data_IF_146200809962
#
_entry.id   IF_146200809962
#
_cell.length_a   1.000
_cell.length_b   1.000
_cell.length_c   1.000
_cell.angle_alpha   90.00
_cell.angle_beta   90.00
_cell.angle_gamma   90.00
#
_symmetry.space_group_name_H-M   'P 1'
#
loop_
_entity.id
_entity.type
_entity.pdbx_description
1 polymer ?
#
# COMPACT_ATOMS: atom_id res chain seq x y z
N UNK A 1 -3.20 5.07 -9.46
CA UNK A 1 -2.35 5.44 -10.60
C UNK A 1 -1.26 4.83 -10.55
N UNK A 2 -0.01 5.29 -11.53
CA UNK A 2 1.17 4.66 -11.67
C UNK A 2 1.83 5.92 -11.56
N UNK A 3 3.24 5.61 -10.35
CA UNK A 3 3.86 6.56 -10.36
C UNK A 3 3.30 8.37 -10.00
N UNK A 4 3.31 9.10 -11.01
CA UNK A 4 2.29 10.24 -11.06
C UNK A 4 1.18 10.24 -11.37
N UNK A 5 0.61 9.43 -12.07
CA UNK A 5 -0.29 9.24 -13.22
C UNK A 5 -1.40 8.53 -12.48
N UNK A 6 -2.83 9.63 -13.08
CA UNK A 6 -4.00 9.27 -12.22
C UNK A 6 -3.62 8.76 -10.61
N UNK A 7 -3.42 9.64 -9.80
CA UNK A 7 -3.72 10.31 -8.53
C UNK A 7 -4.65 10.92 -7.85
N UNK A 8 -5.27 10.97 -7.31
CA UNK A 8 -5.70 11.76 -6.27
C UNK A 8 -5.46 12.69 -5.45
N UNK A 9 -4.53 13.64 -6.28
CA UNK A 9 -3.61 14.59 -5.37
C UNK A 9 -4.57 15.72 -4.47
N UNK A 10 -5.59 16.15 -5.12
CA UNK A 10 -6.67 17.21 -4.03
C UNK A 10 -6.96 16.32 -2.67
N UNK A 11 -7.18 15.03 -3.00
CA UNK A 11 -7.59 14.29 -1.53
C UNK A 11 -6.24 14.45 -0.83
N UNK A 12 -5.17 13.48 -1.11
CA UNK A 12 -4.27 13.61 -0.31
C UNK A 12 -3.45 14.96 0.10
N UNK A 13 -3.47 16.00 -0.66
CA UNK A 13 -3.13 17.48 -0.14
C UNK A 13 -4.44 17.75 1.25
N UNK A 14 -5.65 17.35 0.35
CA UNK A 14 -6.63 17.77 1.58
C UNK A 14 -6.88 16.93 2.92
N UNK A 15 -6.19 15.82 3.03
CA UNK A 15 -6.37 14.71 4.49
C UNK A 15 -4.61 15.72 5.05
N UNK A 16 -3.73 15.85 4.56
CA UNK A 16 -2.66 16.41 5.07
C UNK A 16 -2.88 17.71 5.59
N UNK A 17 -3.54 18.65 5.19
CA UNK A 17 -3.69 20.10 5.45
C UNK A 17 -4.98 19.80 6.90
N UNK A 18 -6.02 18.91 6.88
CA UNK A 18 -7.32 18.46 7.86
C UNK A 18 -6.31 17.52 9.43
N UNK A 19 -4.99 16.68 9.10
CA UNK A 19 -4.40 16.00 9.80
C UNK A 19 -3.55 17.62 10.67
N UNK A 20 -2.74 18.37 9.89
CA UNK A 20 -1.94 19.20 10.40
C UNK A 20 -3.12 20.39 10.97
N UNK A 21 -3.87 20.57 10.84
CA UNK A 21 -5.07 21.12 11.71
C UNK A 21 -5.94 20.48 12.78
N UNK A 22 -6.10 19.47 12.60
CA UNK A 22 -7.31 19.05 13.78
C UNK A 22 -6.44 17.35 14.72
N UNK A 23 -5.62 16.80 13.92
CA UNK A 23 -4.39 16.28 14.44
C UNK A 23 -5.29 14.49 13.65
N UNK A 24 -6.21 14.57 12.69
CA UNK A 24 -7.12 13.72 12.35
C UNK A 24 -6.98 13.79 10.73
N UNK A 25 -7.22 12.36 9.80
CA UNK A 25 -7.01 11.28 10.21
C UNK A 25 -5.49 10.72 11.33
N UNK A 26 -5.34 9.74 11.57
CA UNK A 26 -4.59 9.61 12.35
C UNK A 26 -4.44 7.67 12.72
N UNK A 27 -3.18 7.32 13.13
CA UNK A 27 -2.77 5.88 12.82
C UNK A 27 -3.05 5.28 11.55
N UNK A 28 -3.04 6.06 10.24
CA UNK A 28 -3.66 5.41 9.08
C UNK A 28 -2.38 3.72 8.72
N UNK A 29 -2.87 3.03 7.55
CA UNK A 29 -2.49 2.16 7.39
C UNK A 29 -2.47 2.45 5.72
N UNK A 30 -1.89 3.15 4.97
CA UNK A 30 -1.52 2.89 3.33
C UNK A 30 -1.60 1.92 2.47
N UNK A 31 -1.66 1.90 1.62
CA UNK A 31 -1.68 0.33 0.76
C UNK A 31 -1.55 0.89 -0.76
N UNK A 32 -0.78 0.56 -2.04
CA UNK A 32 -0.71 0.94 -3.01
C UNK A 32 -0.17 -0.63 -3.88
N UNK A 33 -0.64 -0.36 -5.27
CA UNK A 33 0.25 -1.57 -5.88
C UNK A 33 1.16 -1.16 -6.54
N UNK A 34 1.79 -0.12 -6.62
CA UNK A 34 2.65 0.18 -7.50
C UNK A 34 3.42 0.98 -7.12
N UNK A 35 4.38 1.67 -7.26
CA UNK A 35 5.27 3.24 -7.15
C UNK A 35 4.27 3.91 -7.22
N UNK A 36 4.19 5.00 -5.95
CA UNK A 36 3.50 6.04 -5.98
C UNK A 36 3.68 7.36 -5.51
N UNK A 37 4.09 8.37 -6.09
CA UNK A 37 4.87 9.66 -5.45
C UNK A 37 5.75 9.86 -7.01
N UNK A 38 6.75 10.91 -7.03
CA UNK A 38 7.81 11.64 -7.68
C UNK A 38 8.65 11.96 -7.49
N UNK A 39 9.19 12.09 -6.09
CA UNK A 39 10.23 12.24 -5.56
C UNK A 39 9.72 13.73 -4.72
N UNK A 40 9.05 14.73 -5.16
CA UNK A 40 8.81 15.64 -4.33
C UNK A 40 8.24 16.52 -3.26
N UNK A 41 7.86 14.98 -2.66
CA UNK A 41 6.73 15.42 -1.33
C UNK A 41 5.56 15.00 -1.30
N UNK A 42 5.23 14.80 -2.74
CA UNK A 42 3.65 14.88 -3.35
C UNK A 42 2.95 13.18 -3.10
N UNK A 43 1.81 12.47 -2.98
CA UNK A 43 1.02 11.27 -3.39
C UNK A 43 1.17 10.68 -1.85
N UNK A 44 1.80 10.12 -1.91
CA UNK A 44 1.90 9.21 -0.70
C UNK A 44 2.86 10.20 0.71
N UNK A 45 3.34 10.81 -0.21
CA UNK A 45 4.66 11.81 1.07
C UNK A 45 3.57 12.72 1.85
N UNK A 46 2.52 13.19 1.28
CA UNK A 46 1.78 13.40 2.02
C UNK A 46 0.86 13.50 3.51
N UNK A 47 0.96 12.14 3.61
CA UNK A 47 0.72 11.43 5.08
C UNK A 47 2.13 11.00 5.64
N UNK A 48 2.89 11.20 5.44
CA UNK A 48 4.52 11.49 6.20
C UNK A 48 4.50 12.63 8.00
N UNK A 49 3.77 12.27 8.62
CA UNK A 49 3.85 12.82 9.51
C UNK A 49 3.52 12.07 10.83
N UNK A 50 4.38 12.12 11.85
CA UNK A 50 3.83 11.15 13.11
C UNK A 50 3.06 11.66 13.37
N UNK A 51 2.37 10.11 13.93
CA UNK A 51 0.94 10.31 14.26
C UNK A 51 -0.17 9.87 12.93
N UNK A 52 -0.12 10.81 11.70
CA UNK A 52 -0.72 10.35 10.52
C UNK A 52 -0.56 9.30 10.29
N UNK A 53 0.41 8.58 10.16
CA UNK A 53 0.67 7.42 9.26
C UNK A 53 0.98 6.50 10.52
N UNK A 54 0.46 4.92 10.45
CA UNK A 54 1.40 4.23 11.39
C UNK A 54 2.23 2.63 10.47
N UNK A 55 1.47 2.26 9.26
CA UNK A 55 1.63 1.35 8.23
C UNK A 55 1.47 1.83 6.79
N UNK A 56 2.61 1.42 6.12
CA UNK A 56 2.67 1.48 5.19
C UNK A 56 2.80 0.14 4.14
N UNK A 57 2.32 -0.52 3.11
CA UNK A 57 1.93 -1.86 2.45
C UNK A 57 2.38 -1.24 0.98
N UNK A 58 2.83 -1.71 0.42
CA UNK A 58 3.16 -1.20 -1.16
C UNK A 58 4.55 -2.03 -2.27
N UNK A 59 3.61 -1.83 -3.49
CA UNK A 59 4.76 -2.70 -4.27
C UNK A 59 6.35 -1.84 -4.85
N UNK A 60 6.52 -0.39 -4.31
CA UNK A 60 7.51 -0.45 -4.36
C UNK A 60 7.46 1.46 -3.96
N UNK A 61 8.71 1.73 -2.98
CA UNK A 61 9.10 3.19 -2.26
C UNK A 61 9.65 3.85 -2.70
N UNK A 62 10.82 3.52 -4.21
CA UNK A 62 11.40 4.81 -4.32
C UNK A 62 11.14 6.09 -4.75
N UNK A 63 9.78 5.75 -4.61
CA UNK A 63 9.29 7.44 -5.45
C UNK A 63 8.39 8.42 -4.15
N UNK A 64 8.56 8.18 -3.07
CA UNK A 64 8.06 8.61 -1.42
C UNK A 64 9.26 8.68 -0.57
N UNK A 65 10.23 10.10 -0.74
CA UNK A 65 11.54 9.77 0.16
C UNK A 65 10.95 10.02 1.97
N UNK A 66 10.27 10.72 1.78
CA UNK A 66 9.29 11.23 3.41
C UNK A 66 9.38 9.64 3.90
N UNK A 67 8.51 9.02 3.32
CA UNK A 67 8.23 7.38 3.89
C UNK A 67 8.88 6.51 4.06
N UNK A 68 9.93 6.59 3.24
CA UNK A 68 11.24 5.91 3.06
C UNK A 68 12.06 6.34 4.58
N UNK A 69 12.45 7.89 4.83
CA UNK A 69 12.63 8.39 5.78
C UNK A 69 12.02 7.95 6.95
N UNK A 70 11.13 8.13 7.43
CA UNK A 70 10.46 7.36 8.35
C UNK A 70 10.24 5.89 8.84
N UNK A 71 10.57 4.72 7.95
CA UNK A 71 10.94 3.82 7.85
C UNK A 71 12.16 3.40 7.98
N UNK A 72 13.34 4.35 7.34
CA UNK A 72 14.83 3.70 8.10
C UNK A 72 15.14 4.51 9.37
N UNK A 73 14.08 5.02 9.96
CA UNK A 73 14.14 6.04 11.94
C UNK A 73 13.06 5.00 12.17
N UNK A 74 12.62 3.71 11.84
CA UNK A 74 11.70 3.04 12.53
C UNK A 74 10.62 3.50 13.15
N UNK A 75 10.47 4.87 12.32
CA UNK A 75 8.87 5.46 12.70
C UNK A 75 7.67 4.74 12.71
N UNK A 76 7.47 4.12 11.46
CA UNK A 76 6.60 3.42 10.54
C UNK A 76 6.67 1.76 11.01
N UNK A 77 5.62 1.05 10.76
CA UNK A 77 5.81 -0.10 10.16
C UNK A 77 5.60 -0.21 8.50
N UNK A 78 6.31 -0.94 7.70
CA UNK A 78 6.03 -1.35 5.95
C UNK A 78 6.46 -2.25 6.36
N UNK A 79 5.71 -2.74 4.88
CA UNK A 79 6.30 -3.97 4.04
C UNK A 79 5.88 -3.77 2.15
N UNK A 80 7.13 -4.34 1.94
CA UNK A 80 7.63 -4.17 0.80
C UNK A 80 7.13 -5.67 0.04
N UNK A 81 5.79 -5.90 -1.02
CA UNK A 81 4.85 -6.85 -1.41
C UNK A 81 5.39 -7.01 -2.61
N UNK A 82 5.18 -7.78 -3.29
CA UNK A 82 5.56 -8.09 -4.82
C UNK A 82 4.05 -7.40 -5.38
N UNK A 83 4.22 -6.71 -6.69
CA UNK A 83 3.12 -6.15 -6.97
C UNK A 83 1.75 -6.81 -7.65
N UNK A 84 2.99 -8.20 -8.49
CA UNK A 84 1.52 -9.02 -8.68
C UNK A 84 0.62 -9.56 -7.80
N UNK A 85 1.24 -10.01 -7.09
CA UNK A 85 0.88 -10.41 -5.53
C UNK A 85 -0.59 -9.14 -5.00
N UNK A 86 -0.08 -7.89 -4.77
CA UNK A 86 -0.58 -7.01 -4.80
C UNK A 86 -1.96 -6.87 -5.71
N UNK A 87 -1.73 -6.76 -6.79
CA UNK A 87 -2.97 -6.60 -7.82
C UNK A 87 -3.91 -7.45 -7.42
N UNK A 88 -3.74 -9.04 -7.41
CA UNK A 88 -4.22 -10.32 -6.77
C UNK A 88 -5.38 -10.24 -5.63
N UNK A 89 -4.38 -9.59 -4.44
CA UNK A 89 -4.90 -9.52 -3.39
C UNK A 89 -6.11 -7.97 -3.22
N UNK A 90 -6.20 -7.25 -4.40
CA UNK A 90 -7.29 -6.41 -4.54
C UNK A 90 -8.65 -7.38 -5.17
N UNK A 91 -8.30 -7.92 -5.94
CA UNK A 91 -9.37 -8.56 -6.61
C UNK A 91 -10.04 -9.27 -5.85
N UNK A 92 -9.39 -10.56 -4.99
CA UNK A 92 -9.64 -11.08 -3.60
C UNK A 92 -9.88 -10.73 -2.63
N UNK A 93 -9.75 -9.64 -2.34
CA UNK A 93 -10.59 -8.67 -1.22
C UNK A 93 -12.35 -8.12 -1.74
N UNK A 94 -12.12 -7.65 -2.76
CA UNK A 94 -13.62 -7.42 -3.58
C UNK A 94 -14.04 -8.69 -3.33
N UNK A 95 -13.98 -9.87 -3.94
CA UNK A 95 -14.36 -10.87 -3.86
C UNK A 95 -14.69 -11.68 -2.37
N UNK A 96 -14.48 -10.78 -1.09
CA UNK A 96 -14.64 -11.42 0.37
C UNK A 96 -13.35 -12.47 0.55
N UNK A 97 -12.41 -12.99 -0.40
CA UNK A 97 -11.87 -13.94 -0.15
C UNK A 97 -10.89 -13.87 1.30
N UNK A 98 -10.74 -14.75 1.78
CA UNK A 98 -9.65 -15.12 3.36
C UNK A 98 -8.36 -14.54 2.92
N UNK A 99 -7.52 -14.62 1.81
CA UNK A 99 -6.40 -13.86 1.07
C UNK A 99 -6.34 -14.46 -0.40
N UNK A 100 -4.76 -14.03 -0.57
CA UNK A 100 -4.25 -14.89 -1.89
C UNK A 100 -3.24 -15.66 -1.82
N UNK A 101 -3.52 -16.91 -2.26
CA UNK A 101 -2.56 -18.16 -2.83
C UNK A 101 -1.70 -17.78 -3.63
N UNK A 102 -0.31 -17.70 -3.83
CA UNK A 102 0.70 -17.79 -5.03
C UNK A 102 1.59 -18.05 -4.84
N UNK A 103 2.66 -18.16 -5.69
CA UNK A 103 4.12 -19.06 -5.56
C UNK A 103 4.66 -17.36 -5.51
N UNK A 104 3.98 -16.40 -6.09
CA UNK A 104 5.29 -15.44 -6.10
C UNK A 104 5.88 -14.58 -4.65
N UNK A 105 7.11 -14.52 -5.35
CA UNK A 105 8.07 -14.74 -3.46
C UNK A 105 8.47 -14.94 -2.87
N UNK A 106 8.29 -16.62 -3.39
CA UNK A 106 8.82 -17.71 -2.89
C UNK A 106 10.14 -17.57 -3.18
N UNK A 107 11.29 -17.20 -2.33
CA UNK A 107 12.75 -17.40 -2.21
C UNK A 107 13.08 -15.52 -2.60
N UNK A 108 12.51 -14.50 -2.46
CA UNK A 108 12.50 -13.49 -2.84
C UNK A 108 12.45 -12.70 -1.39
N UNK A 109 13.01 -11.34 -1.17
CA UNK A 109 12.80 -10.99 -0.34
C UNK A 109 11.12 -10.72 0.61
N UNK A 110 10.37 -10.87 -0.26
CA UNK A 110 9.02 -11.48 -0.05
C UNK A 110 8.57 -12.69 0.95
N UNK A 111 9.41 -13.56 0.86
CA UNK A 111 9.33 -14.66 1.27
C UNK A 111 9.75 -14.67 2.97
N UNK A 112 8.88 -15.39 3.64
CA UNK A 112 8.97 -15.12 4.71
C UNK A 112 10.60 -15.05 5.95
N UNK A 113 11.37 -16.70 4.71
CA UNK A 113 12.47 -17.24 5.39
C UNK A 113 13.69 -16.24 5.44
N UNK A 114 13.33 -14.97 4.32
CA UNK A 114 13.99 -14.03 3.58
C UNK A 114 14.05 -12.35 4.26
N UNK A 115 13.56 -12.34 5.33
CA UNK A 115 12.54 -11.11 5.58
C UNK A 115 11.03 -10.75 5.57
N UNK A 116 10.16 -11.58 5.17
CA UNK A 116 9.07 -10.88 4.53
C UNK A 116 8.27 -9.93 4.05
N UNK A 117 9.34 -9.38 3.35
CA UNK A 117 9.07 -7.87 2.98
C UNK A 117 9.10 -6.44 4.21
N UNK A 118 9.42 -6.69 5.51
CA UNK A 118 9.60 -6.03 6.03
C UNK A 118 10.57 -5.06 5.36
N UNK A 119 10.06 -3.72 6.19
CA UNK A 119 11.10 -2.51 6.00
C UNK A 119 11.38 -1.81 6.74
N UNK A 120 11.24 -2.29 8.16
CA UNK A 120 12.22 -1.60 9.65
C UNK A 120 12.12 -2.31 10.68
N UNK A 121 12.42 -1.98 11.47
CA UNK A 121 12.81 -2.80 12.70
C UNK A 121 11.66 -2.78 13.49
N UNK A 122 10.62 -1.72 13.34
CA UNK A 122 9.59 -1.33 13.95
C UNK A 122 8.03 -2.21 13.44
N UNK A 123 8.69 -3.37 12.41
CA UNK A 123 8.25 -4.16 11.73
C UNK A 123 8.34 -5.27 12.26
N UNK A 124 7.11 -5.53 13.37
CA UNK A 124 7.42 -6.99 13.69
C UNK A 124 7.32 -8.57 13.22
N UNK A 125 5.56 -8.17 13.00
CA UNK A 125 4.82 -9.40 12.17
C UNK A 125 4.97 -9.84 10.63
N UNK A 126 5.01 -11.13 10.16
CA UNK A 126 4.63 -11.82 8.66
C UNK A 126 3.48 -11.30 8.45
N UNK A 127 3.28 -10.77 7.67
CA UNK A 127 1.58 -10.49 7.09
C UNK A 127 2.13 -11.41 5.47
N UNK A 128 2.72 -12.51 5.72
CA UNK A 128 3.36 -13.52 4.32
C UNK A 128 2.92 -14.90 5.66
N UNK A 129 2.69 -15.93 4.78
CA UNK A 129 2.47 -17.29 5.27
C UNK A 129 3.47 -17.83 4.68
N UNK A 130 4.51 -19.14 4.69
CA UNK A 130 4.36 -20.31 3.70
C UNK A 130 3.17 -21.15 3.89
N UNK A 131 2.50 -21.96 3.03
CA UNK A 131 1.81 -22.96 3.11
C UNK A 131 1.82 -23.96 2.01
N UNK A 132 1.44 -25.33 2.39
CA UNK A 132 1.51 -26.64 1.42
C UNK A 132 0.41 -26.56 1.40
N UNK A 133 0.30 -26.70 -0.36
CA UNK A 133 -0.62 -26.90 -1.29
C UNK A 133 -0.59 -28.17 -2.15
N UNK A 134 -1.15 -28.97 -1.78
CA UNK A 134 -0.80 -29.99 -3.05
C UNK A 134 0.37 -30.63 -3.39
N UNK A 135 1.35 -30.58 -2.36
CA UNK A 135 2.90 -31.09 -2.34
C UNK A 135 3.12 -29.60 -3.06
N UNK A 136 2.90 -28.49 -2.89
CA UNK A 136 4.13 -27.62 -3.32
C UNK A 136 3.38 -26.32 -2.43
N UNK A 137 5.25 -25.67 -2.10
CA UNK A 137 4.96 -24.66 -0.90
C UNK A 137 4.12 -23.53 -1.79
N UNK A 138 3.89 -22.66 -1.50
CA UNK A 138 2.83 -21.43 -1.99
C UNK A 138 3.09 -20.27 -0.99
N UNK A 139 3.27 -18.85 -1.28
CA UNK A 139 2.68 -17.41 -0.15
C UNK A 139 1.45 -17.63 0.32
N UNK A 140 0.97 -17.24 1.13
CA UNK A 140 -0.68 -16.95 1.78
C UNK A 140 -0.32 -15.86 1.77
N UNK A 141 -0.77 -14.77 1.07
CA UNK A 141 -1.27 -13.13 1.79
C UNK A 141 -2.77 -13.40 1.91
N UNK A 142 -2.76 -12.62 3.16
CA UNK A 142 -4.04 -12.57 3.95
C UNK A 142 -4.56 -11.32 3.31
N UNK A 143 -6.14 -11.31 3.54
CA UNK A 143 -6.76 -10.17 3.18
C UNK A 143 -6.33 -8.90 3.99
N UNK A 144 -6.43 -8.06 3.68
CA UNK A 144 -5.97 -6.70 4.12
C UNK A 144 -6.88 -5.88 4.01
N UNK A 145 -7.88 -5.50 5.00
CA UNK A 145 -9.59 -4.62 5.15
C UNK A 145 -8.90 -2.88 4.07
N UNK A 146 -9.56 -2.97 3.26
CA UNK A 146 -9.02 -1.09 3.00
C UNK A 146 -10.66 -0.66 3.20
N UNK A 147 -10.69 0.44 3.92
CA UNK A 147 -11.87 0.84 4.60
C UNK A 147 -12.40 2.41 3.25
N UNK A 148 -10.89 3.07 2.71
CA UNK A 148 -10.83 3.81 1.68
C UNK A 148 -10.43 3.64 0.19
N UNK A 149 -10.63 4.16 -0.61
CA UNK A 149 -10.36 4.08 -1.70
C UNK A 149 -10.24 5.52 -2.60
N UNK A 150 -9.50 6.51 -2.89
CA UNK A 150 -8.96 7.26 -3.29
C UNK A 150 -8.73 7.03 -5.14
N UNK A 151 -9.81 7.49 -5.98
CA UNK A 151 -9.84 7.19 -7.12
C UNK A 151 -10.14 8.09 -8.02
N UNK A 152 -9.37 8.22 -8.77
CA UNK A 152 -9.46 9.16 -10.12
C UNK A 152 -10.05 8.82 -11.60
N UNK A 153 -10.57 9.56 -12.18
CA UNK A 153 -11.35 9.72 -13.62
C UNK A 153 -11.33 11.25 -14.43
N UNK A 154 -11.61 10.92 -15.42
CA UNK A 154 -11.88 12.19 -16.04
C UNK A 154 -13.63 13.04 -15.68
N UNK A 155 -14.17 11.68 -15.93
CA UNK A 155 -15.75 11.93 -15.21
C UNK A 155 -15.84 10.96 -14.48
N UNK A 156 -17.29 11.42 -13.57
CA UNK A 156 -17.89 10.79 -13.11
C UNK A 156 -19.51 11.25 -12.88
N UNK A 157 -20.20 10.18 -12.97
CA UNK A 157 -21.71 10.31 -12.61
C UNK A 157 -21.77 10.44 -11.20
N UNK A 158 -23.37 10.51 -11.14
CA UNK A 158 -24.23 10.66 -9.67
C UNK A 158 -24.09 8.99 -8.89
N UNK A 159 -23.88 8.25 -9.48
CA UNK A 159 -24.21 6.78 -9.53
C UNK A 159 -22.59 6.28 -8.44
N UNK A 160 -21.28 7.62 -8.86
CA UNK A 160 -20.16 6.64 -8.98
C UNK A 160 -19.76 5.71 -9.96
N UNK A 161 -20.42 5.71 -11.28
CA UNK A 161 -19.66 5.37 -12.11
C UNK A 161 -18.29 6.33 -12.90
N UNK A 162 -17.33 5.93 -13.14
CA UNK A 162 -15.75 6.82 -13.19
C UNK A 162 -15.63 6.22 -15.03
N UNK A 163 -15.25 7.24 -15.47
CA UNK A 163 -14.63 6.79 -17.21
C UNK A 163 -13.25 7.92 -17.04
N UNK A 164 -12.08 7.25 -17.60
CA UNK A 164 -10.61 7.50 -18.12
C UNK A 164 -10.97 7.97 -19.57
N UNK A 165 -10.55 8.96 -19.99
CA UNK A 165 -10.17 9.46 -21.31
C UNK A 165 -9.08 9.48 -21.74
N UNK A 166 -7.92 9.58 -20.99
CA UNK A 166 -6.90 9.99 -21.11
C UNK A 166 -5.86 9.67 -19.96
N UNK A 167 -5.14 8.82 -19.28
CA UNK A 167 -4.28 8.66 -18.36
C UNK A 167 -2.77 8.64 -18.78
#
# INVERSE_FOLDING_TARGET
>A
GFVANGIAEALNTSAEERFLETGHPKDLTLFWVAGTGNKDGSHADHYAHEGMVKKVIGGHFNFVPKICEMLSENKIEGYNVPQGAIAQMLRDNAARKVGTISHVGIGTFADPRNGGGRLSEKTKEDIVKIIELEGQEQLFYPRIPLDVAFIRGTYADELGNITLRSE
#
